data_IF_830711434845
#
_entry.id   IF_830711434845
#
_cell.length_a   1.000
_cell.length_b   1.000
_cell.length_c   1.000
_cell.angle_alpha   90.00
_cell.angle_beta   90.00
_cell.angle_gamma   90.00
#
_symmetry.space_group_name_H-M   'P 1'
#
loop_
_entity.id
_entity.type
_entity.pdbx_description
1 polymer ?
#
# COMPACT_ATOMS: atom_id res chain seq x y z
N UNK A 1 30.17 -14.35 137.93
CA UNK A 1 30.60 -12.67 138.53
C UNK A 1 29.20 -12.10 139.34
N UNK A 2 28.59 -11.88 138.92
CA UNK A 2 27.66 -11.02 140.15
C UNK A 2 26.96 -12.02 141.20
N UNK A 3 26.34 -12.80 141.12
CA UNK A 3 25.99 -14.35 141.51
C UNK A 3 27.28 -15.00 142.27
N UNK A 4 28.19 -14.84 141.84
CA UNK A 4 29.66 -15.18 142.19
C UNK A 4 29.79 -14.08 143.64
N UNK A 5 29.71 -13.06 143.37
CA UNK A 5 29.97 -12.33 144.58
C UNK A 5 28.90 -12.42 145.77
N UNK A 6 27.68 -12.77 145.32
CA UNK A 6 26.31 -12.61 146.11
C UNK A 6 26.64 -14.02 147.10
N UNK A 7 27.24 -14.73 146.79
CA UNK A 7 27.78 -16.22 147.22
C UNK A 7 28.55 -15.93 148.24
N UNK A 8 29.95 -14.91 148.01
CA UNK A 8 30.84 -14.65 148.87
C UNK A 8 30.45 -14.07 150.27
N UNK A 9 29.74 -12.99 149.85
CA UNK A 9 28.98 -11.84 150.44
C UNK A 9 28.13 -12.59 151.63
N UNK A 10 27.66 -13.47 150.84
CA UNK A 10 26.63 -14.53 152.17
C UNK A 10 27.44 -15.05 153.34
N UNK A 11 28.78 -15.65 153.30
CA UNK A 11 29.51 -16.29 154.30
C UNK A 11 29.73 -15.07 155.52
N UNK A 12 29.54 -13.91 154.80
CA UNK A 12 30.37 -12.84 156.25
C UNK A 12 29.04 -12.42 157.23
N UNK A 13 28.74 -13.57 157.80
CA UNK A 13 27.73 -13.27 159.02
C UNK A 13 28.73 -13.05 160.16
N UNK A 14 27.53 -12.61 161.14
CA UNK A 14 27.89 -12.17 162.55
C UNK A 14 28.34 -13.59 163.54
N UNK A 15 27.59 -14.54 163.51
CA UNK A 15 28.30 -15.47 163.88
C UNK A 15 29.46 -15.94 163.38
N UNK A 16 29.72 -16.01 161.99
CA UNK A 16 31.43 -16.41 161.47
C UNK A 16 32.26 -15.71 161.80
N UNK A 17 31.75 -14.45 162.29
CA UNK A 17 33.15 -13.33 162.69
C UNK A 17 33.12 -13.63 164.35
N UNK A 18 32.23 -13.36 164.85
CA UNK A 18 32.21 -14.33 166.40
C UNK A 18 33.21 -15.31 166.54
N UNK A 19 33.11 -16.54 165.66
CA UNK A 19 34.02 -17.84 165.79
C UNK A 19 35.35 -17.19 165.79
N UNK A 20 35.77 -16.74 164.38
CA UNK A 20 36.73 -15.92 163.83
C UNK A 20 37.57 -15.31 165.55
N UNK A 21 37.27 -14.01 165.95
CA UNK A 21 36.95 -13.66 167.04
C UNK A 21 37.30 -14.27 168.10
N UNK A 22 36.80 -15.61 168.81
CA UNK A 22 36.65 -16.54 169.32
C UNK A 22 38.13 -17.30 169.26
N UNK A 23 37.95 -17.84 168.36
CA UNK A 23 39.43 -18.75 167.81
C UNK A 23 40.56 -17.73 168.00
N UNK A 24 40.72 -16.45 167.48
CA UNK A 24 41.53 -15.85 167.95
C UNK A 24 42.03 -15.16 169.17
N UNK A 25 41.21 -15.21 170.12
CA UNK A 25 41.67 -15.45 171.31
C UNK A 25 42.04 -16.72 172.29
N UNK A 26 41.87 -17.83 171.58
CA UNK A 26 41.73 -18.94 171.80
C UNK A 26 43.36 -19.21 171.61
N UNK A 27 43.93 -19.03 170.57
CA UNK A 27 45.55 -18.86 170.03
C UNK A 27 46.16 -17.51 170.64
N UNK A 28 45.48 -17.08 171.34
CA UNK A 28 46.84 -15.84 171.79
C UNK A 28 47.18 -14.87 170.61
N UNK A 29 46.43 -14.96 169.48
CA UNK A 29 47.29 -13.97 168.57
C UNK A 29 46.84 -12.48 169.06
N UNK A 30 47.54 -11.75 168.49
CA UNK A 30 46.86 -10.23 168.65
C UNK A 30 45.95 -9.53 167.61
N UNK A 31 44.68 -9.28 168.33
CA UNK A 31 44.07 -8.45 167.59
C UNK A 31 44.07 -7.44 166.80
N UNK A 32 44.98 -6.45 167.37
CA UNK A 32 45.52 -5.26 167.01
C UNK A 32 46.41 -5.22 166.20
N UNK A 33 46.72 -5.99 165.30
CA UNK A 33 47.96 -6.69 164.46
C UNK A 33 47.61 -5.27 162.87
N UNK A 34 46.09 -5.37 163.03
CA UNK A 34 46.42 -4.41 161.45
C UNK A 34 46.01 -3.14 161.94
N UNK A 35 46.23 -2.77 160.84
CA UNK A 35 45.92 -0.79 160.95
C UNK A 35 44.27 -0.72 161.42
N UNK A 36 43.58 -1.60 161.55
CA UNK A 36 42.16 -1.21 162.30
C UNK A 36 41.92 -2.75 163.13
N UNK A 37 41.54 -2.60 164.42
CA UNK A 37 41.24 -3.60 165.15
C UNK A 37 40.47 -4.86 163.92
N UNK A 38 40.37 -6.02 164.79
CA UNK A 38 39.75 -7.15 164.00
C UNK A 38 38.32 -6.94 164.10
N UNK A 39 38.17 -6.27 165.13
CA UNK A 39 36.93 -6.47 165.89
C UNK A 39 35.68 -4.78 164.95
N UNK A 40 36.77 -3.79 164.67
CA UNK A 40 35.91 -2.56 163.99
C UNK A 40 36.17 -3.11 162.89
N UNK A 41 37.31 -3.56 162.24
CA UNK A 41 37.39 -4.26 160.40
C UNK A 41 36.07 -5.09 160.26
N UNK A 42 35.39 -5.91 161.21
CA UNK A 42 34.35 -6.90 160.95
C UNK A 42 33.09 -6.11 160.46
N UNK A 43 33.29 -4.93 161.65
CA UNK A 43 31.93 -3.88 161.35
C UNK A 43 31.95 -3.23 159.84
N UNK A 44 32.98 -2.60 160.00
CA UNK A 44 33.07 -2.26 158.12
C UNK A 44 33.08 -3.26 157.17
N UNK A 45 33.42 -4.56 157.24
CA UNK A 45 33.16 -5.34 156.27
C UNK A 45 31.48 -5.92 156.66
N UNK A 46 30.63 -6.39 157.68
CA UNK A 46 29.04 -5.80 157.63
C UNK A 46 28.54 -4.76 157.39
N UNK A 47 28.95 -3.50 156.88
CA UNK A 47 28.21 -2.01 156.25
C UNK A 47 29.13 -2.77 154.37
N UNK A 48 30.00 -3.14 154.38
CA UNK A 48 30.45 -3.57 153.01
C UNK A 48 29.44 -4.44 152.17
N UNK A 49 29.30 -5.52 152.70
CA UNK A 49 28.70 -6.51 152.56
C UNK A 49 26.83 -6.39 151.86
N UNK A 50 26.40 -5.48 153.13
CA UNK A 50 25.33 -4.87 152.92
C UNK A 50 24.90 -3.76 152.07
N UNK A 51 26.08 -2.89 151.52
CA UNK A 51 25.98 -2.11 150.34
C UNK A 51 26.14 -2.73 148.94
N UNK A 52 26.74 -3.51 148.69
CA UNK A 52 27.31 -4.67 147.76
C UNK A 52 25.76 -5.30 147.37
N UNK A 53 25.24 -5.67 148.46
CA UNK A 53 23.77 -6.82 148.13
C UNK A 53 22.78 -6.07 147.80
N UNK A 54 22.54 -4.60 148.62
CA UNK A 54 22.04 -4.23 148.31
C UNK A 54 21.99 -3.31 146.92
N UNK A 55 23.11 -3.04 145.98
CA UNK A 55 23.93 -2.72 144.58
C UNK A 55 23.31 -4.22 144.05
N UNK A 56 23.59 -5.44 144.28
CA UNK A 56 23.17 -6.12 143.54
C UNK A 56 21.59 -6.77 143.18
N UNK A 57 21.03 -6.60 144.36
CA UNK A 57 19.42 -6.93 144.45
C UNK A 57 18.21 -5.83 143.95
N UNK A 58 19.13 -4.65 143.70
CA UNK A 58 18.42 -2.79 142.91
C UNK A 58 19.16 -3.17 141.67
N UNK A 59 19.89 -4.30 140.98
CA UNK A 59 20.49 -4.36 139.91
C UNK A 59 21.37 -3.20 139.62
N UNK A 60 21.83 -2.32 140.44
CA UNK A 60 22.43 -1.27 140.47
C UNK A 60 24.00 -1.66 140.19
N UNK A 61 24.91 -2.59 140.53
CA UNK A 61 26.21 -3.25 140.25
C UNK A 61 26.53 -2.83 138.65
N UNK A 62 25.45 -3.29 137.61
CA UNK A 62 25.67 -3.27 136.51
C UNK A 62 25.67 -1.68 135.76
N UNK A 63 25.70 -0.63 136.49
CA UNK A 63 26.35 0.65 135.78
C UNK A 63 27.45 0.90 136.07
N UNK A 64 28.58 -0.15 137.29
CA UNK A 64 29.84 -0.23 137.10
C UNK A 64 30.56 -1.02 136.13
N UNK A 65 31.32 -0.10 134.88
CA UNK A 65 32.20 -0.74 133.92
C UNK A 65 32.12 -2.83 134.59
N UNK A 66 32.26 -3.52 133.92
CA UNK A 66 32.63 -5.16 134.31
C UNK A 66 34.00 -5.67 134.66
N UNK A 67 34.78 -4.35 134.63
CA UNK A 67 35.71 -4.59 135.42
C UNK A 67 36.09 -4.03 136.56
N UNK A 68 35.43 -3.60 137.03
CA UNK A 68 35.12 -2.67 138.29
C UNK A 68 34.51 -3.91 138.93
N UNK A 69 33.48 -4.63 138.65
CA UNK A 69 32.71 -5.65 139.35
C UNK A 69 33.37 -6.69 139.42
N UNK A 70 34.58 -6.81 138.40
CA UNK A 70 35.42 -8.24 138.85
C UNK A 70 36.25 -8.08 139.87
N UNK A 71 37.19 -6.56 140.04
CA UNK A 71 37.70 -6.19 141.27
C UNK A 71 36.83 -6.02 142.65
N UNK A 72 36.32 -6.14 142.79
CA UNK A 72 35.13 -6.02 144.12
C UNK A 72 34.89 -7.38 144.23
N UNK A 73 34.93 -8.47 143.22
CA UNK A 73 34.74 -9.81 143.51
C UNK A 73 35.85 -10.18 144.23
N UNK A 74 37.03 -10.04 143.46
CA UNK A 74 38.40 -10.70 143.67
C UNK A 74 39.07 -10.07 145.60
N UNK A 75 38.29 -8.83 145.87
CA UNK A 75 38.37 -8.59 147.22
C UNK A 75 37.75 -9.02 147.86
N UNK A 76 36.72 -9.90 148.14
CA UNK A 76 35.53 -10.69 148.94
C UNK A 76 35.94 -11.50 148.76
N UNK A 77 36.25 -12.28 147.39
CA UNK A 77 37.13 -13.60 147.71
C UNK A 77 38.76 -13.36 148.53
N UNK A 78 39.39 -12.84 148.91
CA UNK A 78 40.32 -12.76 149.46
C UNK A 78 40.12 -12.68 150.71
N UNK A 79 39.00 -12.03 151.21
CA UNK A 79 38.62 -11.48 152.68
C UNK A 79 38.06 -12.89 153.01
N UNK A 80 37.15 -13.23 152.54
CA UNK A 80 36.38 -14.74 152.68
C UNK A 80 37.74 -15.95 153.36
N UNK A 81 38.86 -15.87 152.24
CA UNK A 81 39.47 -17.06 152.25
C UNK A 81 40.36 -16.48 153.64
N UNK A 82 40.62 -15.42 153.95
CA UNK A 82 41.78 -14.65 155.52
C UNK A 82 40.93 -15.56 156.38
N UNK A 83 39.89 -14.74 156.45
CA UNK A 83 38.28 -15.54 157.18
C UNK A 83 38.37 -17.15 157.72
N UNK A 84 38.41 -17.47 156.48
CA UNK A 84 38.01 -19.06 157.15
C UNK A 84 39.78 -19.73 157.44
N UNK A 85 41.00 -19.38 156.77
CA UNK A 85 41.78 -19.32 157.72
C UNK A 85 42.08 -18.97 159.38
N UNK A 86 41.93 -17.85 159.34
CA UNK A 86 41.53 -17.57 161.01
C UNK A 86 40.61 -18.10 161.59
N UNK A 87 39.65 -18.81 161.35
CA UNK A 87 39.04 -19.47 161.97
C UNK A 87 39.55 -20.88 161.80
N UNK A 88 40.35 -21.30 161.50
CA UNK A 88 41.10 -22.85 160.82
C UNK A 88 42.45 -22.72 161.92
N UNK A 89 42.97 -21.37 162.17
CA UNK A 89 43.69 -21.11 163.05
C UNK A 89 45.26 -20.95 163.07
N UNK A 90 45.39 -20.27 161.45
CA UNK A 90 46.21 -19.31 161.04
C UNK A 90 46.28 -17.90 161.88
N UNK A 91 47.51 -17.78 162.11
CA UNK A 91 47.63 -16.20 162.02
C UNK A 91 47.86 -15.30 160.68
N UNK A 92 46.05 -14.90 160.80
CA UNK A 92 46.18 -14.06 159.34
C UNK A 92 45.50 -12.78 160.11
N UNK A 93 45.18 -12.24 161.02
CA UNK A 93 45.14 -11.31 161.76
C UNK A 93 45.13 -10.32 160.51
N UNK A 94 46.16 -9.26 160.85
CA UNK A 94 47.09 -8.39 159.81
C UNK A 94 46.40 -8.44 158.34
N UNK A 95 46.15 -9.71 157.57
CA UNK A 95 46.17 -9.38 156.04
C UNK A 95 44.65 -10.21 155.95
N UNK A 96 44.14 -9.84 156.98
CA UNK A 96 42.07 -10.10 157.04
C UNK A 96 41.74 -8.80 157.25
N UNK A 97 41.95 -8.22 158.12
CA UNK A 97 41.86 -6.71 158.29
C UNK A 97 42.15 -5.60 157.06
N UNK A 98 43.41 -5.76 156.64
CA UNK A 98 43.85 -5.25 155.21
C UNK A 98 42.58 -5.44 154.15
N UNK A 99 42.43 -6.43 153.83
CA UNK A 99 41.52 -7.28 152.50
C UNK A 99 40.26 -5.90 153.13
N UNK A 100 39.73 -6.22 154.30
CA UNK A 100 38.45 -5.52 154.77
C UNK A 100 38.66 -4.49 154.44
N UNK A 101 40.07 -3.60 154.65
CA UNK A 101 40.09 -2.22 154.59
C UNK A 101 40.24 -1.59 153.04
N UNK A 102 40.38 -2.64 152.09
CA UNK A 102 40.68 -2.33 151.13
C UNK A 102 39.22 -2.36 150.39
N UNK A 103 37.97 -3.47 150.65
CA UNK A 103 36.62 -3.59 150.25
C UNK A 103 36.26 -2.49 150.60
N UNK A 104 36.14 -1.66 152.15
CA UNK A 104 35.91 -0.71 152.55
C UNK A 104 36.00 0.60 151.76
N UNK A 105 37.46 0.94 151.05
CA UNK A 105 38.26 1.78 150.20
C UNK A 105 37.74 1.89 149.21
N UNK A 106 37.24 0.69 148.28
CA UNK A 106 36.97 0.23 147.18
C UNK A 106 35.38 0.99 146.91
N UNK A 107 34.36 0.41 147.86
CA UNK A 107 33.21 0.96 148.19
C UNK A 107 33.31 2.28 148.12
N UNK A 108 33.77 3.40 148.70
CA UNK A 108 34.01 4.03 148.40
C UNK A 108 34.55 5.11 147.37
N UNK A 109 35.37 4.74 147.10
CA UNK A 109 36.13 5.01 145.43
C UNK A 109 35.77 4.43 144.80
N UNK A 110 34.75 3.85 144.37
CA UNK A 110 33.80 3.48 143.06
C UNK A 110 32.69 4.06 143.28
N UNK A 111 32.42 4.60 144.41
CA UNK A 111 30.77 5.54 144.97
C UNK A 111 29.95 5.00 144.73
N UNK A 112 29.65 3.35 145.53
CA UNK A 112 28.48 2.21 145.52
C UNK A 112 27.73 3.35 146.07
N UNK A 113 27.50 3.83 147.45
CA UNK A 113 26.62 4.27 147.98
C UNK A 113 25.48 5.50 147.03
N UNK A 114 26.40 5.64 145.93
CA UNK A 114 25.47 6.88 145.20
C UNK A 114 24.72 6.64 143.42
N UNK A 115 24.98 5.12 143.26
CA UNK A 115 24.28 4.49 142.09
C UNK A 115 22.83 4.63 141.91
N UNK A 116 21.95 5.64 141.19
CA UNK A 116 20.51 6.26 140.88
C UNK A 116 20.03 5.46 140.02
N UNK A 117 18.60 5.17 139.49
CA UNK A 117 17.53 4.39 139.29
C UNK A 117 17.22 5.09 137.42
N UNK A 118 17.76 5.54 137.21
CA UNK A 118 17.04 6.32 135.61
C UNK A 118 17.52 6.68 134.89
N UNK A 119 19.47 6.05 134.28
CA UNK A 119 19.88 6.91 132.96
C UNK A 119 19.57 5.88 131.67
N UNK A 120 18.42 4.77 131.86
CA UNK A 120 18.24 3.97 130.59
C UNK A 120 17.58 4.62 129.36
N UNK A 121 17.00 5.38 130.18
CA UNK A 121 15.43 6.22 128.50
C UNK A 121 16.51 6.68 127.78
N UNK A 122 16.82 7.36 127.90
CA UNK A 122 17.75 8.33 126.97
C UNK A 122 18.25 7.95 125.29
N UNK A 123 19.23 7.08 125.66
CA UNK A 123 19.48 6.13 124.79
C UNK A 123 18.75 5.34 123.57
N UNK A 124 17.70 5.39 124.04
CA UNK A 124 17.04 4.79 123.01
C UNK A 124 16.24 5.91 122.27
N UNK A 125 15.98 6.65 122.83
CA UNK A 125 15.00 7.53 121.86
C UNK A 125 16.49 8.11 120.54
N UNK A 126 17.55 8.35 121.57
CA UNK A 126 19.00 8.79 120.14
C UNK A 126 19.14 7.83 118.61
N UNK A 127 18.62 6.68 118.89
CA UNK A 127 18.83 5.12 118.30
C UNK A 127 17.33 6.05 116.80
N UNK A 128 16.01 5.79 117.80
CA UNK A 128 15.03 5.96 116.71
C UNK A 128 15.18 7.25 116.04
N UNK A 129 15.60 8.20 116.64
CA UNK A 129 16.21 9.86 115.59
C UNK A 129 17.01 9.01 114.40
N UNK A 130 17.97 8.60 114.79
CA UNK A 130 18.50 8.33 113.21
C UNK A 130 18.31 7.34 112.55
N UNK A 131 17.19 6.36 112.89
CA UNK A 131 16.66 5.40 111.76
C UNK A 131 15.50 6.40 110.97
N UNK A 132 14.92 7.31 112.07
CA UNK A 132 13.97 8.10 111.12
C UNK A 132 15.08 9.01 110.11
N UNK A 133 15.94 10.15 110.34
CA UNK A 133 16.80 10.70 109.90
C UNK A 133 17.03 9.67 108.50
N UNK A 134 17.48 8.39 108.91
CA UNK A 134 17.84 7.53 107.39
C UNK A 134 16.27 7.14 106.42
N UNK A 135 15.49 7.09 107.11
CA UNK A 135 14.68 6.78 106.10
C UNK A 135 14.24 7.90 105.43
N UNK A 136 14.78 9.55 105.79
CA UNK A 136 13.75 10.22 105.45
C UNK A 136 15.24 10.47 103.89
N UNK A 137 16.58 10.31 104.24
CA UNK A 137 17.53 11.04 103.53
C UNK A 137 17.31 9.46 102.19
N UNK A 138 16.73 7.97 102.24
CA UNK A 138 16.34 7.62 101.22
C UNK A 138 15.10 7.71 100.93
N UNK A 139 14.14 8.14 101.49
CA UNK A 139 12.73 8.63 100.74
C UNK A 139 12.97 10.11 99.84
N UNK A 140 13.73 11.06 100.18
CA UNK A 140 14.63 11.90 99.36
C UNK A 140 15.25 11.21 98.17
N UNK A 141 15.82 10.54 98.45
CA UNK A 141 17.04 9.69 96.97
C UNK A 141 15.90 8.86 96.40
N UNK A 142 15.10 8.68 96.70
CA UNK A 142 13.80 7.91 95.58
C UNK A 142 13.38 8.81 95.15
N UNK A 143 12.43 9.76 95.17
CA UNK A 143 12.52 11.07 95.27
C UNK A 143 12.85 12.03 93.96
N UNK A 144 13.92 11.95 94.37
CA UNK A 144 14.37 12.82 93.45
C UNK A 144 15.02 11.62 92.15
N UNK A 145 15.19 10.60 92.14
CA UNK A 145 14.92 9.56 91.03
C UNK A 145 13.77 9.82 90.60
N UNK A 146 12.36 9.61 90.75
CA UNK A 146 11.21 9.67 90.65
C UNK A 146 11.40 11.07 89.69
N UNK A 147 11.52 12.84 90.05
CA UNK A 147 11.60 13.44 89.54
C UNK A 147 12.49 13.43 87.93
N UNK A 148 13.66 12.50 87.74
CA UNK A 148 14.51 12.30 86.56
C UNK A 148 13.85 11.14 85.94
N UNK A 149 12.89 10.00 86.64
CA UNK A 149 12.01 9.46 85.44
C UNK A 149 11.00 10.48 85.08
N UNK A 150 10.16 11.20 85.76
CA UNK A 150 9.30 11.61 84.89
C UNK A 150 9.56 12.99 83.71
N UNK A 151 11.06 13.43 84.41
CA UNK A 151 11.00 14.47 82.95
C UNK A 151 11.90 13.69 81.81
N UNK A 152 12.15 12.59 82.33
CA UNK A 152 12.50 11.67 81.03
C UNK A 152 11.21 11.23 80.16
N UNK A 153 10.23 10.66 81.03
CA UNK A 153 8.71 10.39 80.45
C UNK A 153 7.75 11.50 79.64
N UNK A 154 8.70 12.75 80.16
CA UNK A 154 7.93 14.04 79.66
C UNK A 154 8.59 13.88 78.26
N UNK A 155 10.09 14.33 78.08
CA UNK A 155 10.42 14.03 76.89
C UNK A 155 10.37 12.89 75.50
N UNK A 156 9.90 11.76 76.28
CA UNK A 156 9.62 10.63 75.27
C UNK A 156 8.08 10.93 74.90
N UNK A 157 7.38 11.12 75.91
CA UNK A 157 6.05 11.98 75.21
C UNK A 157 6.01 13.30 74.34
N UNK A 158 6.82 14.16 74.10
CA UNK A 158 6.90 14.92 73.72
C UNK A 158 7.96 14.45 72.17
N UNK A 159 8.31 13.94 71.91
CA UNK A 159 9.21 13.00 70.44
C UNK A 159 8.21 12.01 70.37
N UNK A 160 7.22 11.28 71.02
CA UNK A 160 5.80 11.13 70.63
C UNK A 160 4.92 11.19 69.72
N UNK A 161 5.01 12.54 70.42
CA UNK A 161 3.29 13.66 69.65
C UNK A 161 4.29 14.10 68.62
N UNK A 162 5.51 14.63 68.29
CA UNK A 162 6.25 14.84 67.17
C UNK A 162 6.18 13.83 66.01
N UNK A 163 6.55 12.48 66.23
CA UNK A 163 6.37 11.31 65.25
C UNK A 163 5.58 11.28 64.95
N UNK A 164 4.03 11.38 65.85
CA UNK A 164 2.57 11.41 65.40
C UNK A 164 2.37 12.24 63.98
N UNK A 165 2.94 13.56 64.67
CA UNK A 165 2.50 14.81 63.65
C UNK A 165 2.92 14.26 62.46
N UNK A 166 4.24 14.08 62.35
CA UNK A 166 5.26 13.54 61.20
C UNK A 166 4.40 12.54 60.32
N UNK A 167 3.79 11.49 61.57
CA UNK A 167 3.21 10.29 60.68
C UNK A 167 1.77 10.63 59.64
N UNK A 168 0.59 11.77 60.66
CA UNK A 168 -0.40 11.97 60.19
C UNK A 168 0.34 12.90 58.54
N UNK A 169 1.10 13.87 58.48
CA UNK A 169 1.32 14.30 57.04
C UNK A 169 1.94 13.55 56.22
N UNK A 170 3.03 12.42 56.41
CA UNK A 170 3.02 11.51 55.55
C UNK A 170 2.16 10.49 54.99
N UNK A 171 0.50 10.10 55.99
CA UNK A 171 -0.25 9.68 55.40
C UNK A 171 -1.10 10.41 54.66
N UNK A 172 -1.40 11.65 54.78
CA UNK A 172 -2.00 12.84 54.01
C UNK A 172 -1.34 12.89 52.78
N UNK A 173 -0.16 12.95 52.65
CA UNK A 173 1.01 12.81 51.15
C UNK A 173 0.78 11.86 50.78
N UNK A 174 1.10 10.35 51.23
CA UNK A 174 0.08 8.98 50.90
C UNK A 174 -0.66 9.00 49.83
N UNK A 175 -1.88 9.28 50.87
CA UNK A 175 -3.57 9.67 50.46
C UNK A 175 -3.42 10.30 48.60
N UNK A 176 -2.51 11.92 48.70
CA UNK A 176 -2.55 12.30 47.83
C UNK A 176 -2.21 11.92 46.88
N UNK A 177 -0.53 10.85 46.86
CA UNK A 177 -0.15 10.31 46.01
C UNK A 177 -0.92 9.50 45.15
N UNK A 178 -1.63 8.90 46.24
CA UNK A 178 -2.56 7.39 45.58
C UNK A 178 -3.42 7.83 44.42
N UNK A 179 -4.53 9.16 45.15
CA UNK A 179 -5.66 9.81 44.07
C UNK A 179 -4.54 10.19 42.74
N UNK A 180 -4.09 10.97 42.60
CA UNK A 180 -3.19 11.16 41.78
C UNK A 180 -2.59 9.99 40.54
N UNK A 181 -1.76 8.91 41.32
CA UNK A 181 -1.69 7.75 40.70
C UNK A 181 -3.54 7.20 40.18
N UNK A 182 -4.10 7.28 40.83
CA UNK A 182 -5.24 6.63 40.48
C UNK A 182 -5.83 7.32 39.23
N UNK A 183 -5.91 8.68 38.76
CA UNK A 183 -6.19 9.50 37.89
C UNK A 183 -5.53 9.33 36.61
N UNK A 184 -3.79 9.02 36.99
CA UNK A 184 -3.21 8.96 35.57
C UNK A 184 -3.06 8.02 35.12
N UNK A 185 -3.74 6.24 36.22
CA UNK A 185 -4.34 5.09 35.87
C UNK A 185 -5.05 4.95 34.91
N UNK A 186 -6.52 6.00 35.23
CA UNK A 186 -7.29 6.21 34.50
C UNK A 186 -7.52 7.01 32.90
N UNK A 187 -6.21 8.31 32.78
CA UNK A 187 -5.89 8.19 31.59
C UNK A 187 -5.11 7.60 30.85
N UNK A 188 -4.32 7.07 31.51
CA UNK A 188 -3.41 5.73 30.68
C UNK A 188 -4.33 4.43 29.78
N UNK A 189 -5.61 4.11 30.70
CA UNK A 189 -6.93 3.36 30.51
C UNK A 189 -7.03 3.78 29.06
N UNK A 190 -7.98 5.18 29.12
CA UNK A 190 -8.63 5.92 28.28
C UNK A 190 -7.39 5.74 27.05
N UNK A 191 -5.89 6.56 26.92
CA UNK A 191 -4.92 6.54 26.12
C UNK A 191 -4.92 5.25 25.34
N UNK A 192 -4.85 3.91 25.98
CA UNK A 192 -4.57 2.59 25.50
C UNK A 192 -5.94 2.36 24.53
N UNK A 193 -7.04 2.49 25.09
CA UNK A 193 -8.48 2.18 24.32
C UNK A 193 -8.14 3.37 23.12
N UNK A 194 -7.82 4.24 22.89
CA UNK A 194 -7.85 5.12 21.54
C UNK A 194 -7.00 3.97 20.91
N UNK A 195 -5.47 3.97 21.75
CA UNK A 195 -4.95 3.55 21.25
C UNK A 195 -5.05 2.20 19.80
N UNK A 196 -5.76 1.72 20.57
CA UNK A 196 -5.90 0.11 20.19
C UNK A 196 -7.31 0.01 19.31
N UNK A 197 -7.93 1.36 19.21
CA UNK A 197 -9.57 1.63 18.32
C UNK A 197 -8.46 1.90 16.94
N UNK A 198 -7.52 3.31 17.20
CA UNK A 198 -6.94 3.60 16.07
C UNK A 198 -5.76 2.52 15.48
N UNK A 199 -5.31 1.76 16.15
CA UNK A 199 -4.43 0.41 15.64
C UNK A 199 -5.46 -0.42 14.88
N UNK A 200 -6.46 -0.71 15.43
CA UNK A 200 -7.76 -1.40 14.21
C UNK A 200 -7.89 -0.66 13.22
N UNK A 201 -8.16 0.58 12.87
CA UNK A 201 -8.35 1.68 12.11
C UNK A 201 -7.40 1.29 10.97
N UNK A 202 -6.31 1.61 10.92
CA UNK A 202 -5.07 1.37 10.46
C UNK A 202 -4.89 0.02 9.87
N UNK A 203 -5.27 -1.30 10.31
CA UNK A 203 -4.99 -2.47 9.82
C UNK A 203 -6.31 -2.56 8.86
N UNK A 204 -7.54 -2.19 9.21
CA UNK A 204 -8.81 -1.91 8.58
C UNK A 204 -8.07 -1.03 6.91
N UNK A 205 -7.55 0.12 7.54
CA UNK A 205 -7.25 0.90 6.09
C UNK A 205 -6.08 0.02 5.45
N UNK A 206 -5.17 -0.46 5.88
CA UNK A 206 -4.36 -1.42 5.34
C UNK A 206 -4.95 -2.47 4.48
N UNK A 207 -5.68 -3.01 4.85
CA UNK A 207 -6.63 -4.23 3.96
C UNK A 207 -7.39 -3.66 3.01
N UNK A 208 -7.82 -2.73 3.19
CA UNK A 208 -8.58 -1.69 1.58
C UNK A 208 -7.41 -1.61 1.08
N UNK A 209 -6.39 -0.94 1.07
CA UNK A 209 -5.32 -0.10 0.55
C UNK A 209 -4.68 -1.52 -0.09
N UNK A 210 -4.75 -2.63 0.08
CA UNK A 210 -3.99 -3.82 -0.38
C UNK A 210 -4.69 -4.24 -1.50
N UNK A 211 -6.40 -4.80 -1.60
CA UNK A 211 -7.09 -5.12 -2.02
C UNK A 211 -6.99 -4.07 -3.41
N UNK A 212 -7.09 -2.31 -3.28
CA UNK A 212 -7.49 -1.10 -4.05
C UNK A 212 -6.25 -1.39 -5.21
N UNK A 213 -4.79 -1.96 -4.88
CA UNK A 213 -3.61 -1.97 -5.09
C UNK A 213 -3.79 -3.64 -5.99
N UNK A 214 -4.19 -4.49 -5.58
CA UNK A 214 -4.34 -5.74 -6.38
C UNK A 214 -5.41 -5.47 -7.97
N UNK A 215 -6.14 -4.93 -7.00
CA UNK A 215 -7.00 -4.22 -8.56
C UNK A 215 -7.03 -3.43 -9.08
N UNK A 216 -5.73 -2.77 -9.10
CA UNK A 216 -5.19 -1.13 -9.94
C UNK A 216 -4.36 -2.27 -10.65
N UNK A 217 -3.27 -2.91 -10.45
CA UNK A 217 -2.64 -4.40 -11.04
C UNK A 217 -3.22 -4.91 -11.87
N UNK A 218 -4.57 -5.38 -11.69
CA UNK A 218 -5.39 -6.04 -12.60
C UNK A 218 -5.75 -4.87 -13.56
N UNK A 219 -6.34 -4.15 -13.64
CA UNK A 219 -6.65 -2.91 -14.56
C UNK A 219 -5.70 -2.80 -15.35
N UNK A 220 -4.31 -2.60 -15.08
CA UNK A 220 -2.97 -2.20 -15.31
C UNK A 220 -2.75 -3.65 -16.56
N UNK A 221 -2.69 -4.71 -16.41
CA UNK A 221 -2.78 -5.32 -17.30
C UNK A 221 -4.01 -5.93 -18.20
N UNK A 222 -4.82 -5.59 -17.92
CA UNK A 222 -6.21 -5.67 -18.80
C UNK A 222 -5.52 -4.30 -20.03
N UNK A 223 -5.41 -3.30 -19.58
CA UNK A 223 -5.23 -1.91 -20.01
C UNK A 223 -3.84 -2.59 -21.21
N UNK A 224 -2.91 -3.04 -20.56
CA UNK A 224 -1.79 -3.10 -21.29
C UNK A 224 -2.22 -4.73 -22.49
N UNK A 225 -2.85 -5.32 -21.69
CA UNK A 225 -3.53 -6.14 -23.22
C UNK A 225 -4.98 -5.33 -24.30
N UNK A 226 -5.37 -4.85 -24.19
CA UNK A 226 -6.09 -3.69 -24.38
C UNK A 226 -5.01 -2.74 -25.71
N UNK A 227 -4.20 -2.49 -25.25
CA UNK A 227 -2.90 -1.56 -25.93
C UNK A 227 -2.84 -2.42 -27.15
N UNK A 228 -2.25 -3.77 -26.74
CA UNK A 228 -1.21 -4.78 -27.69
C UNK A 228 -2.48 -4.43 -28.76
N UNK A 229 -3.75 -5.07 -28.65
CA UNK A 229 -4.53 -5.45 -29.75
C UNK A 229 -4.95 -4.74 -29.97
N UNK A 230 -5.30 -2.96 -29.46
CA UNK A 230 -5.40 -1.99 -30.14
C UNK A 230 -4.09 -1.68 -31.43
N UNK A 231 -2.83 -1.85 -31.04
CA UNK A 231 -1.48 -1.42 -31.84
C UNK A 231 -1.96 -2.69 -32.77
N UNK A 232 -2.29 -3.88 -32.84
CA UNK A 232 -2.25 -4.77 -34.01
C UNK A 232 -3.65 -4.10 -35.23
N UNK A 233 -4.64 -3.82 -34.39
CA UNK A 233 -5.88 -3.46 -34.94
C UNK A 233 -5.39 -2.11 -36.16
N UNK A 234 -4.68 -1.35 -35.47
CA UNK A 234 -3.87 -0.57 -36.31
C UNK A 234 -3.17 -0.83 -37.30
N UNK A 235 -2.11 -1.71 -37.10
CA UNK A 235 -1.52 -2.05 -37.84
C UNK A 235 -2.00 -2.90 -39.31
N UNK A 236 -3.00 -3.69 -39.02
CA UNK A 236 -4.02 -4.47 -39.90
C UNK A 236 -5.00 -3.66 -40.65
N UNK A 237 -5.15 -2.59 -40.28
CA UNK A 237 -5.91 -1.21 -40.38
C UNK A 237 -5.21 -0.72 -41.68
N UNK A 238 -3.92 -0.13 -41.37
CA UNK A 238 -3.01 0.44 -42.34
C UNK A 238 -2.74 -0.58 -43.20
N UNK A 239 -2.34 -1.68 -43.13
CA UNK A 239 -2.37 -2.50 -44.41
C UNK A 239 -3.47 -2.86 -45.52
N UNK A 240 -4.40 -3.14 -44.69
CA UNK A 240 -5.79 -2.85 -45.39
C UNK A 240 -5.89 -1.63 -46.18
N UNK A 241 -5.54 -0.37 -45.85
CA UNK A 241 -6.10 0.46 -46.28
C UNK A 241 -4.77 0.62 -47.65
N UNK A 242 -3.76 0.36 -47.27
CA UNK A 242 -2.36 0.61 -48.40
C UNK A 242 -3.10 -0.20 -49.78
N UNK A 243 -3.36 -1.66 -49.29
CA UNK A 243 -4.07 -2.83 -50.68
C UNK A 243 -5.34 -2.11 -51.17
N UNK A 244 -6.36 -1.17 -50.16
CA UNK A 244 -7.08 -0.67 -50.90
C UNK A 244 -6.70 0.57 -51.62
N UNK A 245 -5.83 1.35 -51.48
CA UNK A 245 -5.31 2.20 -52.34
C UNK A 245 -4.54 1.59 -53.49
N UNK A 246 -4.02 0.90 -53.56
CA UNK A 246 -3.61 0.01 -54.59
C UNK A 246 -4.69 -0.70 -55.47
N UNK A 247 -5.38 -1.23 -54.70
CA UNK A 247 -6.55 -1.76 -55.84
C UNK A 247 -7.51 -0.67 -56.17
N UNK A 248 -7.48 0.50 -55.88
CA UNK A 248 -8.15 1.33 -56.46
C UNK A 248 -7.75 1.86 -57.69
N UNK A 249 -6.29 2.36 -57.16
CA UNK A 249 -5.16 3.06 -58.60
C UNK A 249 -5.11 1.10 -59.61
N UNK A 250 -5.08 0.47 -59.35
CA UNK A 250 -5.14 -1.23 -60.16
C UNK A 250 -6.44 -0.91 -61.53
N UNK A 251 -7.77 -0.41 -60.44
CA UNK A 251 -9.06 -0.73 -61.19
C UNK A 251 -8.67 0.99 -61.89
N UNK A 252 -8.70 1.72 -61.61
CA UNK A 252 -8.93 2.70 -62.39
C UNK A 252 -7.64 2.89 -63.77
N UNK A 253 -6.58 2.26 -63.60
CA UNK A 253 -5.58 1.71 -64.74
C UNK A 253 -6.55 1.03 -65.52
N UNK A 254 -6.84 -0.02 -64.98
CA UNK A 254 -7.43 -0.98 -66.16
C UNK A 254 -8.92 -0.44 -66.35
N UNK A 255 -9.45 0.29 -65.89
CA UNK A 255 -10.19 1.30 -67.04
C UNK A 255 -10.52 1.89 -67.63
N UNK A 256 -9.26 2.71 -67.57
CA UNK A 256 -8.54 3.65 -68.67
C UNK A 256 -8.17 2.65 -69.41
N UNK A 257 -7.31 1.44 -69.39
CA UNK A 257 -7.12 0.30 -70.55
C UNK A 257 -8.44 0.24 -71.11
N UNK A 258 -9.28 -0.02 -70.49
CA UNK A 258 -10.30 -1.24 -71.30
C UNK A 258 -11.24 0.09 -72.16
N UNK A 259 -10.85 1.45 -71.83
CA UNK A 259 -11.31 2.68 -72.02
C UNK A 259 -11.16 2.69 -73.33
N UNK A 260 -9.60 2.80 -73.57
CA UNK A 260 -8.66 2.94 -74.76
C UNK A 260 -8.85 1.86 -75.68
N UNK A 261 -9.30 0.34 -75.21
CA UNK A 261 -9.11 -0.99 -76.26
C UNK A 261 -10.63 -0.52 -77.24
N UNK A 262 -11.98 -0.29 -76.26
CA UNK A 262 -12.88 0.37 -76.33
C UNK A 262 -13.31 1.11 -77.90
N UNK A 263 -12.20 2.06 -77.71
CA UNK A 263 -12.01 3.18 -78.81
C UNK A 263 -11.44 3.03 -79.58
N UNK A 264 -10.54 1.78 -79.39
CA UNK A 264 -9.71 1.39 -80.89
C UNK A 264 -10.54 0.29 -81.55
N UNK A 265 -11.59 -0.14 -80.97
CA UNK A 265 -12.28 -1.67 -81.83
C UNK A 265 -13.22 -0.65 -81.98
N UNK A 266 -13.80 0.48 -81.51
CA UNK A 266 -14.96 1.37 -82.40
C UNK A 266 -13.97 2.26 -83.90
N UNK A 267 -13.24 2.39 -83.63
CA UNK A 267 -12.52 2.70 -84.71
C UNK A 267 -12.04 2.06 -85.88
N UNK A 268 -11.42 0.91 -85.44
CA UNK A 268 -11.27 -0.17 -86.05
C UNK A 268 -12.83 -0.80 -86.88
N UNK A 269 -13.77 -0.80 -86.17
CA UNK A 269 -15.55 -1.50 -86.60
C UNK A 269 -15.51 -0.54 -88.22
N UNK A 270 -15.63 1.11 -87.76
CA UNK A 270 -15.63 2.39 -88.62
C UNK A 270 -15.13 1.91 -89.63
N UNK A 271 -13.73 1.66 -89.32
CA UNK A 271 -12.61 1.50 -90.50
C UNK A 271 -13.28 -0.03 -91.01
N UNK A 272 -13.00 -0.85 -90.90
CA UNK A 272 -13.05 -2.44 -91.24
C UNK A 272 -14.35 -1.98 -92.20
N UNK A 273 -15.63 -1.66 -91.91
CA UNK A 273 -17.06 -1.63 -92.55
C UNK A 273 -16.94 -0.78 -93.50
N UNK A 274 -16.18 0.47 -93.49
CA UNK A 274 -16.28 1.85 -94.71
C UNK A 274 -15.56 1.19 -95.77
N UNK A 275 -14.28 0.45 -95.43
CA UNK A 275 -13.47 -0.52 -96.57
C UNK A 275 -13.92 -1.33 -96.82
N UNK A 276 -14.27 -2.47 -96.39
CA UNK A 276 -14.89 -3.53 -96.59
C UNK A 276 -16.07 -3.69 -97.50
N UNK A 277 -17.23 -2.55 -97.61
CA UNK A 277 -18.37 -2.19 -98.69
C UNK A 277 -17.68 -1.72 -99.60
N UNK A 278 -17.24 -0.51 -99.31
CA UNK A 278 -16.53 -0.01 -100.69
C UNK A 278 -15.49 -0.64 -101.24
N UNK A 279 -14.80 -1.26 -101.18
CA UNK A 279 -13.42 -1.93 -101.74
C UNK A 279 -14.05 -3.12 -102.64
N UNK A 280 -15.71 -3.62 -102.58
CA UNK A 280 -16.41 -4.41 -103.57
C UNK A 280 -16.71 -3.62 -104.70
N UNK A 281 -17.39 -2.41 -104.57
CA UNK A 281 -17.85 -1.46 -105.59
C UNK A 281 -16.24 -0.96 -106.58
N UNK A 282 -15.39 -1.20 -105.62
CA UNK A 282 -13.87 -0.62 -105.79
C UNK A 282 -13.31 -1.19 -107.21
N UNK A 283 -13.47 -2.75 -106.69
CA UNK A 283 -12.84 -3.48 -107.49
C UNK A 283 -13.53 -3.81 -108.74
N UNK A 284 -15.11 -4.09 -108.64
CA UNK A 284 -15.79 -4.06 -109.90
C UNK A 284 -15.77 -2.64 -110.72
N UNK A 285 -15.79 -1.67 -110.17
CA UNK A 285 -15.23 -0.35 -111.12
C UNK A 285 -14.13 -0.70 -111.58
N UNK A 286 -13.32 -1.09 -111.20
CA UNK A 286 -11.83 -1.26 -112.15
C UNK A 286 -11.69 -2.37 -113.24
N UNK A 287 -12.53 -3.83 -112.49
CA UNK A 287 -12.99 -4.40 -113.26
C UNK A 287 -13.04 -4.35 -114.96
N UNK A 288 -14.28 -3.31 -114.88
CA UNK A 288 -15.19 -2.66 -116.35
C UNK A 288 -14.46 -1.94 -117.27
N UNK A 289 -12.66 -1.59 -116.24
CA UNK A 289 -12.13 -0.54 -117.33
C UNK A 289 -11.60 -1.49 -118.65
N UNK A 290 -11.14 -3.04 -118.51
CA UNK A 290 -10.79 -3.96 -119.74
C UNK A 290 -11.96 -3.87 -120.47
N UNK A 291 -13.07 -4.30 -120.20
CA UNK A 291 -14.39 -4.68 -121.19
C UNK A 291 -14.74 -2.87 -122.02
N UNK A 292 -14.50 -1.96 -121.20
CA UNK A 292 -14.68 -0.50 -121.97
C UNK A 292 -13.49 -0.39 -122.94
N UNK A 293 -12.48 -0.76 -122.32
CA UNK A 293 -11.44 -0.62 -123.72
C UNK A 293 -11.74 -1.46 -124.70
N UNK A 294 -11.68 -2.46 -124.11
CA UNK A 294 -12.03 -3.82 -125.33
C UNK A 294 -12.94 -3.45 -126.33
N UNK A 295 -14.20 -2.87 -126.03
CA UNK A 295 -15.42 -2.15 -126.78
C UNK A 295 -14.80 -1.57 -127.52
N UNK A 296 -14.37 -0.39 -127.25
CA UNK A 296 -13.62 0.93 -128.14
C UNK A 296 -12.91 0.23 -128.60
N UNK A 297 -11.64 -0.75 -128.63
CA UNK A 297 -11.00 -1.38 -129.47
C UNK A 297 -11.15 -1.94 -130.88
N UNK A 298 -12.68 -2.72 -130.37
CA UNK A 298 -13.52 -3.73 -131.24
C UNK A 298 -14.41 -2.35 -132.49
N UNK A 299 -14.47 -1.13 -131.48
CA UNK A 299 -15.40 -0.52 -132.16
C UNK A 299 -14.25 0.23 -133.19
N UNK A 300 -13.48 0.56 -133.20
CA UNK A 300 -12.03 1.16 -133.89
C UNK A 300 -11.56 0.23 -134.83
N UNK A 301 -11.71 -1.46 -134.91
CA UNK A 301 -11.20 -2.15 -135.69
C UNK A 301 -13.15 -2.74 -136.72
N UNK A 302 -13.94 -2.28 -136.45
CA UNK A 302 -14.97 -1.76 -137.16
C UNK A 302 -14.87 -0.66 -138.18
N UNK A 303 -14.78 0.36 -137.77
CA UNK A 303 -14.38 1.93 -138.71
C UNK A 303 -13.49 1.39 -139.56
N UNK A 304 -11.99 1.03 -139.22
CA UNK A 304 -10.89 0.63 -139.88
C UNK A 304 -11.47 -0.63 -141.05
N UNK A 305 -12.26 -1.47 -140.25
CA UNK A 305 -13.20 -3.11 -141.68
C UNK A 305 -13.95 -2.26 -142.86
N UNK A 306 -14.77 -0.97 -141.87
CA UNK A 306 -15.93 -0.47 -142.99
C UNK A 306 -14.43 0.34 -144.25
N UNK A 307 -13.58 1.33 -143.79
CA UNK A 307 -12.88 1.73 -144.12
C UNK A 307 -12.08 1.51 -145.47
N UNK A 308 -11.63 -0.04 -145.23
CA UNK A 308 -10.80 -0.89 -145.63
C UNK A 308 -11.99 -1.66 -146.92
N UNK A 309 -13.24 -1.91 -146.53
CA UNK A 309 -14.64 -2.54 -147.60
C UNK A 309 -14.90 -1.62 -148.59
N UNK A 310 -14.85 -0.54 -148.00
CA UNK A 310 -15.37 0.94 -148.71
C UNK A 310 -14.07 1.19 -149.39
N UNK A 311 -12.80 0.67 -150.00
CA UNK A 311 -12.13 1.96 -150.60
C UNK A 311 -11.73 0.33 -151.14
N UNK A 312 -11.95 -1.09 -150.76
CA UNK A 312 -11.25 -2.57 -152.06
C UNK A 312 -12.68 -2.51 -152.42
N UNK A 313 -14.17 -3.00 -152.19
CA UNK A 313 -15.26 -2.96 -152.97
C UNK A 313 -16.31 -2.21 -153.05
N UNK A 314 -16.39 -1.02 -152.38
CA UNK A 314 -17.38 -0.25 -152.77
C UNK A 314 -16.61 0.90 -153.65
N UNK A 315 -15.47 1.84 -153.79
CA UNK A 315 -15.32 2.44 -154.10
C UNK A 315 -14.78 2.34 -155.64
N UNK A 316 -14.35 1.05 -156.55
CA UNK A 316 -14.35 0.66 -157.66
C UNK A 316 -15.65 1.05 -158.40
N UNK A 317 -16.97 0.67 -157.77
CA UNK A 317 -18.19 1.03 -157.77
C UNK A 317 -18.57 2.84 -158.50
N UNK A 318 -17.25 3.73 -157.75
CA UNK A 318 -17.72 5.06 -157.82
C UNK A 318 -16.87 6.03 -158.76
N UNK A 319 -15.98 4.80 -159.56
CA UNK A 319 -14.75 5.23 -160.75
C UNK A 319 -15.85 4.96 -162.17
N UNK A 320 -16.21 6.40 -162.24
CA UNK A 320 -16.79 6.77 -163.45
C UNK A 320 -16.65 6.15 -164.53
N UNK A 321 -15.34 5.32 -164.58
CA UNK A 321 -14.84 4.79 -166.15
C UNK A 321 -14.90 3.72 -165.96
N UNK A 322 -15.77 3.02 -164.96
CA UNK A 322 -15.68 1.26 -165.04
C UNK A 322 -17.25 1.06 -165.24
N UNK A 323 -17.40 -0.06 -165.85
CA UNK A 323 -19.02 -0.32 -166.32
C UNK A 323 -19.84 -0.87 -165.06
N UNK A 324 -19.98 0.21 -164.23
CA UNK A 324 -20.62 -0.57 -162.88
C UNK A 324 -21.32 -1.67 -163.00
N UNK A 325 -21.39 -2.73 -162.54
CA UNK A 325 -22.49 -3.61 -162.53
C UNK A 325 -23.51 -3.31 -161.18
N UNK A 326 -24.63 -2.42 -161.49
CA UNK A 326 -24.99 -1.98 -160.29
C UNK A 326 -25.86 -3.32 -159.72
N UNK A 327 -26.43 -4.42 -160.42
CA UNK A 327 -26.36 -6.12 -159.54
C UNK A 327 -25.63 -6.40 -158.40
N UNK A 328 -24.04 -5.98 -158.85
CA UNK A 328 -23.79 -5.94 -157.53
C UNK A 328 -23.80 -5.39 -155.85
N UNK A 329 -24.21 -4.74 -156.14
CA UNK A 329 -24.24 -3.48 -155.14
C UNK A 329 -25.03 -4.05 -153.76
N UNK A 330 -26.16 -4.47 -153.89
CA UNK A 330 -26.82 -5.43 -152.63
C UNK A 330 -25.72 -6.72 -151.74
N UNK A 331 -25.07 -7.41 -153.02
CA UNK A 331 -24.05 -8.39 -152.67
C UNK A 331 -22.91 -7.70 -151.35
N UNK A 332 -22.50 -6.46 -152.43
CA UNK A 332 -21.00 -5.96 -151.66
C UNK A 332 -21.81 -4.80 -150.49
N UNK A 333 -22.77 -4.43 -150.51
CA UNK A 333 -23.49 -3.60 -149.02
C UNK A 333 -23.67 -5.04 -147.90
N UNK A 334 -24.11 -6.29 -148.78
CA UNK A 334 -24.20 -7.37 -147.45
C UNK A 334 -22.97 -7.59 -146.86
N UNK A 335 -21.93 -7.83 -147.37
CA UNK A 335 -20.78 -7.77 -147.15
C UNK A 335 -19.66 -6.88 -145.87
N UNK A 336 -20.73 -5.68 -146.13
CA UNK A 336 -20.33 -4.50 -145.20
C UNK A 336 -21.12 -4.19 -143.97
N UNK A 337 -22.39 -5.56 -144.52
CA UNK A 337 -23.08 -5.08 -143.12
C UNK A 337 -22.73 -6.02 -141.80
N UNK A 338 -21.79 -6.80 -141.57
CA UNK A 338 -21.10 -7.68 -140.33
C UNK A 338 -20.34 -6.46 -140.04
N UNK A 339 -19.73 -5.54 -139.96
CA UNK A 339 -18.78 -4.49 -139.70
C UNK A 339 -19.62 -3.05 -139.21
N UNK A 340 -20.63 -2.68 -140.15
CA UNK A 340 -21.76 -2.33 -139.00
C UNK A 340 -22.32 -2.68 -138.32
N UNK A 341 -23.26 -3.63 -138.34
CA UNK A 341 -23.24 -4.14 -136.95
C UNK A 341 -22.96 -4.24 -135.80
N UNK A 342 -21.13 -4.93 -135.90
CA UNK A 342 -20.12 -4.69 -135.18
C UNK A 342 -20.21 -3.55 -134.42
N UNK A 343 -19.80 -2.71 -135.05
CA UNK A 343 -19.44 -1.29 -135.00
C UNK A 343 -20.92 -0.27 -133.65
N UNK A 344 -21.81 -0.54 -134.74
CA UNK A 344 -22.99 -0.16 -133.48
C UNK A 344 -23.16 -1.06 -132.52
N UNK A 345 -22.83 -2.17 -132.28
CA UNK A 345 -23.28 -3.06 -131.12
C UNK A 345 -21.93 -2.90 -129.78
N UNK A 346 -20.70 -2.64 -131.07
CA UNK A 346 -19.69 -1.84 -129.41
C UNK A 346 -19.97 -0.62 -129.07
N UNK A 347 -20.24 -0.02 -129.76
CA UNK A 347 -20.40 1.26 -129.29
C UNK A 347 -21.77 1.18 -128.40
N UNK A 348 -22.74 0.10 -128.49
CA UNK A 348 -23.70 0.40 -127.35
C UNK A 348 -23.18 -0.07 -126.29
N UNK A 349 -22.63 -1.33 -126.17
CA UNK A 349 -21.70 -2.24 -125.33
C UNK A 349 -20.62 -1.43 -124.39
N UNK A 350 -19.79 -0.11 -124.79
CA UNK A 350 -19.31 0.59 -124.33
C UNK A 350 -19.98 1.80 -123.75
N UNK A 351 -21.26 2.21 -124.09
CA UNK A 351 -22.24 3.09 -123.45
C UNK A 351 -22.89 2.49 -122.17
N UNK A 352 -23.22 0.89 -122.39
CA UNK A 352 -23.67 -0.13 -121.08
C UNK A 352 -22.28 0.44 -120.00
N UNK A 353 -21.57 -0.50 -120.66
CA UNK A 353 -20.05 -1.01 -119.95
C UNK A 353 -19.85 0.80 -118.55
N UNK A 354 -19.56 1.35 -119.97
CA UNK A 354 -19.17 2.86 -118.81
C UNK A 354 -20.36 3.26 -118.11
N UNK A 355 -21.86 3.24 -118.17
CA UNK A 355 -22.96 3.56 -117.28
C UNK A 355 -22.99 2.35 -115.81
N UNK A 356 -22.45 1.32 -116.33
CA UNK A 356 -22.36 0.73 -115.39
C UNK A 356 -21.14 0.84 -114.51
N UNK A 357 -19.99 1.15 -114.70
CA UNK A 357 -18.95 1.47 -114.09
C UNK A 357 -19.46 3.07 -113.34
N UNK A 358 -19.84 3.80 -114.05
CA UNK A 358 -20.36 4.96 -113.18
C UNK A 358 -21.64 4.69 -111.94
N UNK A 359 -22.22 3.57 -112.10
CA UNK A 359 -22.91 3.46 -111.07
C UNK A 359 -22.34 2.59 -109.86
N UNK A 360 -21.03 2.15 -110.38
CA UNK A 360 -20.25 1.37 -109.53
C UNK A 360 -19.54 2.26 -108.55
N UNK A 361 -18.97 3.15 -109.18
CA UNK A 361 -17.94 4.48 -109.21
C UNK A 361 -19.18 5.32 -107.53
N UNK A 362 -20.47 5.82 -108.01
CA UNK A 362 -21.31 6.43 -107.05
C UNK A 362 -21.59 5.62 -105.72
N UNK A 363 -21.84 4.29 -105.69
CA UNK A 363 -21.89 3.45 -104.75
C UNK A 363 -20.74 2.99 -103.59
N UNK A 364 -19.08 3.19 -104.54
CA UNK A 364 -18.09 3.48 -103.36
C UNK A 364 -17.95 4.31 -103.31
N UNK A 365 -18.46 5.98 -103.58
CA UNK A 365 -18.24 7.11 -102.88
C UNK A 365 -19.44 6.94 -101.95
N UNK A 366 -20.77 6.78 -102.38
CA UNK A 366 -21.74 6.58 -101.10
C UNK A 366 -21.14 5.45 -100.01
N UNK A 367 -20.50 4.55 -100.11
CA UNK A 367 -19.97 3.55 -99.41
C UNK A 367 -19.00 3.93 -98.53
N UNK A 368 -18.20 4.75 -98.97
CA UNK A 368 -17.10 5.66 -98.08
C UNK A 368 -17.47 7.15 -97.05
N UNK A 369 -18.82 7.56 -97.62
CA UNK A 369 -19.06 8.43 -97.09
C UNK A 369 -19.76 8.45 -95.83
N UNK A 370 -20.38 7.19 -96.42
CA UNK A 370 -21.30 5.84 -95.01
C UNK A 370 -21.23 6.15 -93.99
N UNK A 371 -20.03 5.72 -92.83
CA UNK A 371 -19.99 5.59 -92.11
C UNK A 371 -19.40 7.09 -90.97
N UNK A 372 -19.10 8.58 -92.11
CA UNK A 372 -19.29 10.18 -92.08
C UNK A 372 -20.71 10.11 -91.47
N UNK A 373 -21.24 10.23 -92.59
CA UNK A 373 -22.86 10.53 -92.30
C UNK A 373 -23.59 10.05 -91.31
N UNK A 374 -23.30 8.65 -91.27
CA UNK A 374 -23.72 7.76 -90.23
C UNK A 374 -23.16 7.70 -88.52
N UNK A 375 -21.99 8.16 -88.70
CA UNK A 375 -21.50 9.35 -86.94
C UNK A 375 -22.21 10.38 -86.93
N UNK A 376 -22.27 11.31 -87.47
CA UNK A 376 -23.06 12.58 -87.58
C UNK A 376 -24.90 12.55 -87.36
N UNK A 377 -25.28 11.67 -87.84
CA UNK A 377 -26.90 11.49 -87.97
C UNK A 377 -27.00 11.10 -86.31
N UNK A 378 -26.24 9.75 -85.91
CA UNK A 378 -26.78 9.15 -84.28
C UNK A 378 -26.56 10.22 -83.44
N UNK A 379 -25.57 11.59 -83.46
CA UNK A 379 -25.14 12.73 -82.77
C UNK A 379 -26.77 13.61 -82.89
N UNK A 380 -26.95 13.27 -84.02
CA UNK A 380 -28.63 14.43 -84.29
C UNK A 380 -29.95 14.00 -83.82
N UNK A 381 -30.65 13.02 -84.55
CA UNK A 381 -31.61 12.65 -84.43
C UNK A 381 -31.71 10.92 -84.41
N UNK A 382 -32.27 10.36 -83.91
CA UNK A 382 -32.95 8.36 -84.22
C UNK A 382 -33.33 8.75 -85.49
N UNK A 383 -34.66 9.61 -85.69
CA UNK A 383 -35.27 9.97 -87.23
C UNK A 383 -34.38 9.95 -88.38
N UNK A 384 -33.32 10.81 -88.28
CA UNK A 384 -32.81 10.90 -89.59
C UNK A 384 -31.45 9.66 -89.55
N UNK A 385 -30.74 9.15 -88.61
CA UNK A 385 -30.29 7.52 -88.80
C UNK A 385 -31.42 6.92 -89.58
N UNK A 386 -32.58 6.57 -89.27
CA UNK A 386 -33.17 5.94 -89.88
C UNK A 386 -33.38 5.85 -90.90
N UNK A 387 -33.96 7.18 -91.51
CA UNK A 387 -33.55 7.96 -93.08
C UNK A 387 -32.43 7.15 -94.11
N UNK A 388 -31.04 7.45 -93.16
CA UNK A 388 -29.97 7.30 -93.45
C UNK A 388 -29.83 6.19 -94.21
N UNK A 389 -30.37 5.02 -93.22
CA UNK A 389 -30.74 3.77 -93.20
C UNK A 389 -30.92 2.88 -94.60
N UNK A 390 -32.34 3.80 -94.47
CA UNK A 390 -33.26 3.34 -95.64
C UNK A 390 -32.56 3.78 -97.04
N UNK A 391 -32.18 5.27 -96.96
CA UNK A 391 -31.72 5.12 -98.02
C UNK A 391 -30.12 5.01 -98.57
N UNK A 392 -29.24 4.83 -97.62
CA UNK A 392 -28.38 3.27 -98.45
C UNK A 392 -28.66 1.94 -98.23
N UNK A 393 -29.94 1.57 -97.86
CA UNK A 393 -29.97 0.29 -98.08
C UNK A 393 -30.30 0.00 -99.85
N UNK A 394 -31.20 1.40 -100.34
CA UNK A 394 -31.94 1.06 -101.45
C UNK A 394 -30.59 1.90 -102.31
N UNK A 395 -30.17 2.48 -102.06
CA UNK A 395 -28.86 3.16 -103.53
C UNK A 395 -27.47 1.99 -103.50
N UNK A 396 -27.23 1.19 -102.48
CA UNK A 396 -26.09 0.33 -102.43
C UNK A 396 -26.71 -0.75 -102.93
N UNK A 397 -27.57 -1.19 -102.33
CA UNK A 397 -28.59 -2.87 -103.04
C UNK A 397 -29.46 -2.73 -103.81
N UNK A 398 -29.74 -1.63 -104.69
CA UNK A 398 -30.24 -1.70 -106.18
C UNK A 398 -29.64 -2.18 -107.35
N UNK A 399 -30.53 -3.36 -107.92
CA UNK A 399 -29.72 -4.18 -108.77
C UNK A 399 -29.43 -3.05 -109.95
N UNK A 400 -27.75 -3.15 -110.26
CA UNK A 400 -27.10 -3.18 -111.77
C UNK A 400 -28.39 -2.90 -113.17
N UNK A 401 -28.92 -4.19 -112.86
CA UNK A 401 -29.54 -4.23 -114.31
C UNK A 401 -30.51 -3.27 -114.39
N UNK A 402 -31.45 -2.33 -113.83
CA UNK A 402 -31.44 -1.05 -113.98
C UNK A 402 -31.25 -0.55 -115.27
N UNK A 403 -29.73 -0.11 -115.61
CA UNK A 403 -29.73 0.06 -116.22
C UNK A 403 -29.92 -0.44 -118.08
N UNK A 404 -30.19 -1.65 -118.10
CA UNK A 404 -30.61 -2.10 -118.84
C UNK A 404 -32.01 -2.46 -119.66
N UNK A 405 -33.09 -1.02 -118.54
CA UNK A 405 -34.33 -0.58 -118.83
C UNK A 405 -34.64 -0.73 -120.25
N UNK A 406 -35.87 -1.38 -121.18
CA UNK A 406 -36.15 -2.27 -121.72
C UNK A 406 -36.38 -1.00 -123.34
N UNK A 407 -36.67 0.04 -123.50
CA UNK A 407 -37.49 1.31 -124.37
C UNK A 407 -36.37 1.45 -125.46
N UNK A 408 -35.05 1.59 -125.43
CA UNK A 408 -34.08 1.46 -126.68
C UNK A 408 -33.70 -0.21 -126.86
N UNK A 409 -34.19 -0.69 -126.57
CA UNK A 409 -33.57 -2.42 -126.48
C UNK A 409 -33.31 -2.54 -128.23
N UNK A 410 -32.98 -2.44 -129.07
CA UNK A 410 -33.46 -2.20 -130.51
C UNK A 410 -32.78 -3.75 -130.58
N UNK A 411 -32.56 -4.82 -131.17
CA UNK A 411 -32.20 -5.87 -131.53
C UNK A 411 -30.94 -5.97 -132.71
N UNK A 412 -31.28 -5.16 -133.98
CA UNK A 412 -30.02 -4.31 -134.91
C UNK A 412 -29.94 -3.16 -134.96
N UNK A 413 -29.00 -2.39 -135.64
CA UNK A 413 -28.82 -1.21 -136.38
C UNK A 413 -29.86 -0.58 -137.65
N UNK A 414 -30.61 -1.61 -138.16
CA UNK A 414 -31.70 -1.69 -139.00
C UNK A 414 -32.85 -1.56 -138.54
N UNK A 415 -33.25 -2.14 -137.41
CA UNK A 415 -34.24 -1.68 -136.43
C UNK A 415 -34.54 -0.27 -135.35
N UNK A 416 -33.21 -0.51 -134.99
CA UNK A 416 -33.09 0.94 -134.78
C UNK A 416 -33.33 2.36 -135.27
N UNK A 417 -32.25 2.48 -136.68
CA UNK A 417 -32.94 3.15 -137.95
C UNK A 417 -34.34 3.24 -138.22
N UNK A 418 -34.66 1.71 -138.23
CA UNK A 418 -36.59 1.91 -138.92
C UNK A 418 -37.31 2.37 -137.62
N UNK A 419 -36.64 2.43 -136.54
CA UNK A 419 -37.86 2.79 -135.24
C UNK A 419 -37.66 4.39 -135.29
N UNK A 420 -36.14 4.90 -135.27
CA UNK A 420 -35.99 6.33 -135.49
C UNK A 420 -36.23 7.13 -136.46
N UNK A 421 -36.34 6.43 -137.94
CA UNK A 421 -37.08 7.17 -138.99
C UNK A 421 -38.54 7.57 -138.79
N UNK A 422 -39.16 6.05 -138.10
CA UNK A 422 -41.02 5.92 -138.40
C UNK A 422 -40.95 6.63 -137.19
N UNK A 423 -40.50 7.31 -136.26
CA UNK A 423 -40.30 8.74 -135.55
C UNK A 423 -40.58 9.97 -135.35
N UNK A 424 -39.86 10.05 -136.80
CA UNK A 424 -39.47 11.35 -137.55
C UNK A 424 -40.36 11.51 -138.44
N UNK A 425 -41.40 12.56 -138.47
CA UNK A 425 -42.75 12.40 -139.16
C UNK A 425 -42.17 13.02 -140.72
N UNK A 426 -41.24 14.02 -140.52
CA UNK A 426 -40.55 14.88 -141.53
C UNK A 426 -39.34 13.59 -142.43
N UNK A 427 -38.52 12.70 -141.84
CA UNK A 427 -38.09 11.67 -142.31
C UNK A 427 -38.71 10.69 -143.31
N UNK A 428 -40.10 10.32 -142.62
CA UNK A 428 -41.37 9.39 -143.51
C UNK A 428 -41.65 10.37 -144.50
N UNK A 429 -41.87 11.57 -144.74
CA UNK A 429 -42.33 12.56 -145.82
C UNK A 429 -41.20 12.59 -146.52
N UNK A 430 -40.17 12.72 -146.63
CA UNK A 430 -38.92 12.29 -147.63
C UNK A 430 -38.62 11.59 -148.14
N UNK A 431 -38.93 10.32 -147.35
CA UNK A 431 -39.05 8.60 -147.82
C UNK A 431 -39.76 8.25 -149.24
N UNK A 432 -41.12 8.88 -148.91
CA UNK A 432 -42.26 9.04 -149.45
C UNK A 432 -41.99 9.23 -150.89
N UNK A 433 -41.55 10.98 -150.90
CA UNK A 433 -40.93 11.80 -151.88
C UNK A 433 -40.08 10.91 -152.84
N UNK A 434 -39.24 9.97 -151.96
CA UNK A 434 -37.61 9.82 -152.95
C UNK A 434 -38.55 8.17 -153.72
N UNK A 435 -39.34 7.65 -152.91
CA UNK A 435 -39.46 6.89 -153.76
C UNK A 435 -40.96 7.29 -154.93
N UNK A 436 -41.67 8.04 -155.17
CA UNK A 436 -42.51 8.68 -155.83
C UNK A 436 -41.55 8.87 -156.83
N UNK A 437 -40.10 9.19 -156.96
CA UNK A 437 -39.44 9.97 -158.12
C UNK A 437 -38.98 8.19 -158.98
N UNK A 438 -38.53 6.77 -158.36
CA UNK A 438 -38.70 5.63 -158.89
C UNK A 438 -39.57 5.19 -159.50
N UNK A 439 -41.16 5.85 -159.62
CA UNK A 439 -42.29 5.48 -160.22
C UNK A 439 -42.55 6.21 -161.27
N UNK A 440 -41.90 6.92 -162.28
CA UNK A 440 -41.95 7.36 -163.39
C UNK A 440 -40.97 6.98 -164.34
#
# INVERSE_FOLDING_TARGET
MIEELWQVLSKFTPEAHQAALSKCAELELNQDAGIVSLNESYNNLGWCANTLRDAIEKKKLIQLPITIQGELLEIAKAISTNHDALIEGADVVETLTESIEKLFTAIWRYGLNHLTDELLGFQTKLNQLKEIEQSVITTKAKLEEGVSVKDALDLILADSKQQNDELHTHVENADTAVIATKENLSKVQEANEKAAESLQAILEQQTKSTELLTDTEGNQQEVDTHEKAIRALVSEFTNLNTELVASKKKQTELFAEFQAYRDKIDGLLGDANRTGMAASFTNRRFWLLAPLSGWLLIFGISIAGLLYMGITFIAPLLDAKATVPWEQLPMRLALTAPFIWLGWFSARQHGFTSRLREDYAYKEASAKSFEGYKREAKEVDPEMLKKLLEQAIKNLGDNPIRIYDGKNNHPSPTHELFDSLMKDDKAVGRFKEFFSIFKS
#
